data_IF_901229837625
#
_entry.id   IF_901229837625
#
_cell.length_a   1.000
_cell.length_b   1.000
_cell.length_c   1.000
_cell.angle_alpha   90.00
_cell.angle_beta   90.00
_cell.angle_gamma   90.00
#
_symmetry.space_group_name_H-M   'P 1'
#
loop_
_entity.id
_entity.type
_entity.pdbx_description
1 polymer ?
#
# COMPACT_ATOMS: atom_id res chain seq x y z
N UNK A 1 -2.87 9.95 -42.09
CA UNK A 1 -2.84 8.91 -41.02
C UNK A 1 -2.17 8.56 -40.37
N UNK A 2 -1.63 9.29 -39.25
CA UNK A 2 -0.34 8.83 -38.32
C UNK A 2 -0.38 7.37 -37.81
N UNK A 3 0.41 6.39 -38.01
CA UNK A 3 0.46 5.28 -37.79
C UNK A 3 0.87 5.07 -35.90
N UNK A 4 -0.20 4.28 -35.59
CA UNK A 4 0.09 4.00 -33.96
C UNK A 4 1.78 3.35 -33.82
N UNK A 5 2.82 3.79 -32.76
CA UNK A 5 3.52 2.80 -32.83
C UNK A 5 2.96 1.51 -32.06
N UNK A 6 3.25 0.37 -33.08
CA UNK A 6 3.60 -0.74 -32.66
C UNK A 6 4.43 -1.39 -31.65
N UNK A 7 3.70 -1.51 -30.13
CA UNK A 7 4.19 -2.18 -28.58
C UNK A 7 4.47 -3.46 -28.86
N UNK A 8 5.79 -3.68 -28.55
CA UNK A 8 6.18 -5.06 -29.14
C UNK A 8 5.95 -5.84 -27.68
N UNK A 9 4.96 -6.79 -27.84
CA UNK A 9 4.60 -7.03 -26.82
C UNK A 9 5.90 -8.78 -26.22
N UNK A 10 6.79 -8.22 -26.72
CA UNK A 10 7.88 -9.29 -26.11
C UNK A 10 8.83 -8.87 -25.35
N UNK A 11 8.65 -7.04 -25.29
CA UNK A 11 8.73 -6.63 -23.79
C UNK A 11 8.45 -6.58 -22.37
N UNK A 12 7.17 -7.02 -22.93
CA UNK A 12 6.14 -7.22 -21.62
C UNK A 12 6.66 -8.29 -20.47
N UNK A 13 8.29 -7.93 -19.79
CA UNK A 13 9.04 -8.97 -18.76
C UNK A 13 7.93 -9.38 -17.63
N UNK A 14 7.48 -10.52 -17.85
CA UNK A 14 6.59 -11.51 -16.79
C UNK A 14 7.65 -11.18 -15.79
N UNK A 15 7.21 -10.58 -15.20
CA UNK A 15 7.67 -11.06 -13.35
C UNK A 15 7.09 -11.99 -13.02
N UNK A 16 7.63 -13.05 -12.34
CA UNK A 16 7.35 -14.31 -11.92
C UNK A 16 8.03 -14.32 -10.57
N UNK A 17 8.16 -13.73 -9.47
CA UNK A 17 8.35 -13.26 -8.32
C UNK A 17 8.40 -14.90 -7.76
N UNK A 18 8.90 -15.50 -7.37
CA UNK A 18 8.49 -16.60 -6.35
C UNK A 18 7.52 -16.30 -5.36
N UNK A 19 6.44 -16.94 -5.36
CA UNK A 19 5.28 -16.90 -4.27
C UNK A 19 5.85 -18.06 -3.25
N UNK A 20 6.91 -16.95 -2.49
CA UNK A 20 6.89 -17.30 -0.73
C UNK A 20 6.13 -17.24 -0.38
N UNK A 21 5.42 -17.97 0.65
CA UNK A 21 4.40 -18.10 1.08
C UNK A 21 3.80 -16.62 1.72
N UNK A 22 3.21 -15.86 0.48
CA UNK A 22 2.63 -14.97 1.31
C UNK A 22 1.49 -14.94 2.46
N UNK A 23 0.90 -16.07 2.65
CA UNK A 23 -0.02 -15.84 3.68
C UNK A 23 0.72 -15.67 4.91
N UNK A 24 1.66 -17.09 5.11
CA UNK A 24 2.47 -17.24 5.99
C UNK A 24 3.20 -15.80 6.87
N UNK A 25 4.15 -14.77 5.80
CA UNK A 25 4.64 -13.51 5.86
C UNK A 25 3.65 -12.62 6.57
N UNK A 26 2.26 -12.34 5.87
CA UNK A 26 1.23 -11.77 5.75
C UNK A 26 0.07 -12.30 7.82
N UNK A 27 0.03 -12.95 7.86
CA UNK A 27 0.18 -13.56 8.92
C UNK A 27 0.86 -13.34 10.13
N UNK A 28 2.19 -13.58 10.11
CA UNK A 28 3.46 -13.04 10.75
C UNK A 28 3.13 -11.73 10.80
N UNK A 29 3.40 -11.20 10.08
CA UNK A 29 3.31 -9.45 10.08
C UNK A 29 2.01 -9.01 10.89
N UNK A 30 1.23 -9.58 10.80
CA UNK A 30 0.14 -8.97 11.13
C UNK A 30 -0.32 -9.33 12.55
N UNK A 31 0.60 -10.47 13.19
CA UNK A 31 0.17 -10.78 14.72
C UNK A 31 1.56 -9.61 15.16
N UNK A 32 2.39 -9.12 14.89
CA UNK A 32 3.24 -8.73 15.57
C UNK A 32 3.14 -7.11 15.13
N UNK A 33 2.55 -6.81 14.42
CA UNK A 33 2.30 -5.12 14.10
C UNK A 33 0.77 -4.98 14.68
N UNK A 34 0.24 -5.80 14.00
CA UNK A 34 -1.52 -5.25 14.89
C UNK A 34 -1.34 -4.54 16.54
N UNK A 35 -0.64 -5.36 17.50
CA UNK A 35 -0.46 -4.35 18.48
C UNK A 35 0.00 -3.05 18.94
N UNK A 36 1.52 -2.62 17.85
CA UNK A 36 1.48 -1.45 17.93
C UNK A 36 1.13 -0.39 17.38
N UNK A 37 0.73 -0.73 16.35
CA UNK A 37 -0.45 -0.03 15.18
C UNK A 37 -1.52 0.55 16.01
N UNK A 38 -2.39 -0.42 16.68
CA UNK A 38 -3.40 -0.25 17.37
C UNK A 38 -2.95 0.73 18.83
N UNK A 39 -2.00 0.38 19.14
CA UNK A 39 -1.43 1.73 20.64
C UNK A 39 -1.47 3.21 19.71
N UNK A 40 -0.41 3.13 18.80
CA UNK A 40 -0.17 4.29 18.13
C UNK A 40 -1.62 5.00 17.54
N UNK A 41 -2.95 4.33 17.28
CA UNK A 41 -4.46 4.32 16.45
C UNK A 41 -4.72 5.25 17.99
N UNK A 42 -4.69 4.80 18.88
CA UNK A 42 -5.24 4.93 20.31
C UNK A 42 -4.39 6.49 20.36
N UNK A 43 -3.27 6.46 20.44
CA UNK A 43 -2.93 7.89 21.19
C UNK A 43 -3.03 9.28 19.61
N UNK A 44 -3.19 8.94 18.19
CA UNK A 44 -3.45 9.78 17.70
C UNK A 44 -5.07 10.02 17.82
N UNK A 45 -5.78 9.02 18.35
CA UNK A 45 -7.23 9.37 18.86
C UNK A 45 -7.14 10.62 19.99
N UNK A 46 -6.48 10.38 20.54
CA UNK A 46 -6.46 11.20 21.76
C UNK A 46 -5.79 12.69 21.16
N UNK A 47 -4.98 12.74 20.68
CA UNK A 47 -4.59 14.10 19.50
C UNK A 47 -5.34 14.54 18.50
N UNK A 48 -6.95 13.70 18.69
CA UNK A 48 -8.14 14.76 17.52
C UNK A 48 -7.91 14.01 16.09
N UNK A 49 -6.86 13.94 16.14
CA UNK A 49 -6.44 13.15 14.19
C UNK A 49 -7.65 12.06 13.94
N UNK A 50 -8.60 12.16 14.49
CA UNK A 50 -9.41 11.23 13.92
C UNK A 50 -10.42 11.23 12.63
N UNK A 51 -10.46 11.99 11.58
CA UNK A 51 -11.03 12.40 10.64
C UNK A 51 -10.62 12.20 8.90
N UNK A 52 -9.21 10.98 9.15
CA UNK A 52 -8.79 10.50 7.59
C UNK A 52 -9.17 9.22 7.33
N UNK A 53 -9.84 9.50 6.21
CA UNK A 53 -9.94 8.15 5.04
C UNK A 53 -8.66 7.30 5.14
N UNK A 54 -7.64 8.20 5.03
CA UNK A 54 -6.04 7.83 4.66
C UNK A 54 -5.16 7.77 6.25
N UNK A 55 -5.66 6.72 7.22
CA UNK A 55 -5.13 6.58 8.52
C UNK A 55 -3.68 5.98 8.45
N UNK A 56 -2.77 6.38 9.62
CA UNK A 56 -1.32 6.25 9.67
C UNK A 56 -1.46 4.30 9.64
N UNK A 57 -2.44 3.60 10.05
CA UNK A 57 -2.65 2.11 10.11
C UNK A 57 -2.81 1.83 8.33
N UNK A 58 -3.78 2.58 7.92
CA UNK A 58 -3.87 2.46 6.50
C UNK A 58 -2.33 2.21 5.56
N UNK A 59 -1.64 3.79 5.74
CA UNK A 59 -0.44 3.56 5.25
C UNK A 59 0.43 2.72 5.20
N UNK A 60 0.36 2.38 7.04
CA UNK A 60 1.56 1.55 7.35
C UNK A 60 1.48 -0.12 6.18
N UNK A 61 0.13 -0.42 6.04
CA UNK A 61 -0.57 -1.71 5.67
C UNK A 61 -0.25 -1.47 4.25
N UNK A 62 -0.43 -0.30 3.44
CA UNK A 62 -0.19 0.22 2.14
C UNK A 62 1.42 0.05 1.76
N UNK A 63 2.51 0.45 2.66
CA UNK A 63 3.68 0.69 2.55
C UNK A 63 4.63 -0.89 2.38
N UNK A 64 4.17 -1.52 3.57
CA UNK A 64 4.36 -3.19 4.16
C UNK A 64 4.21 -3.77 2.93
N UNK A 65 2.63 -3.66 2.38
CA UNK A 65 2.26 -4.21 0.81
C UNK A 65 3.12 -4.02 0.10
N UNK A 66 3.63 -2.45 0.01
CA UNK A 66 4.58 -2.67 -1.54
C UNK A 66 5.71 -2.96 -1.12
N UNK A 67 6.41 -3.19 -0.46
CA UNK A 67 7.90 -3.96 0.12
C UNK A 67 7.88 -5.32 -0.01
N UNK A 68 6.94 -5.87 0.64
CA UNK A 68 6.49 -7.49 0.79
C UNK A 68 6.36 -7.94 -0.75
N UNK A 69 4.84 -7.49 -1.15
CA UNK A 69 4.60 -7.92 -2.21
C UNK A 69 4.59 -7.49 -3.43
N UNK A 70 5.59 -7.13 -3.30
CA UNK A 70 6.70 -6.21 -4.44
C UNK A 70 5.67 -5.90 -5.71
N UNK A 71 4.31 -4.86 -5.15
CA UNK A 71 3.46 -4.66 -6.34
C UNK A 71 3.72 -3.22 -7.21
N UNK A 72 4.15 -3.46 -8.53
CA UNK A 72 4.49 -2.72 -9.38
C UNK A 72 4.05 -1.38 -9.44
N UNK A 73 2.84 -0.86 -8.93
CA UNK A 73 2.76 1.04 -8.75
C UNK A 73 1.77 1.40 -8.03
N UNK A 74 1.18 2.11 -7.56
CA UNK A 74 0.05 2.08 -6.65
C UNK A 74 -0.92 2.41 -7.65
N UNK A 75 -1.41 2.21 -8.57
CA UNK A 75 -2.60 1.92 -9.55
C UNK A 75 -3.22 0.13 -8.43
N UNK A 76 -1.69 -0.87 -8.82
CA UNK A 76 -2.24 -2.03 -8.01
C UNK A 76 -2.53 -2.75 -6.80
N UNK A 77 -1.75 -1.41 -6.23
CA UNK A 77 -2.06 -1.24 -4.62
C UNK A 77 -3.68 -0.91 -4.43
N UNK A 78 -4.45 0.29 -5.38
CA UNK A 78 -5.80 0.74 -4.95
C UNK A 78 -6.37 -0.26 -5.74
N UNK A 79 -6.31 -1.15 -6.44
CA UNK A 79 -6.86 -2.36 -6.95
C UNK A 79 -7.12 -3.24 -5.81
N UNK A 80 -5.89 -3.93 -5.05
CA UNK A 80 -5.78 -5.07 -4.02
C UNK A 80 -6.79 -3.91 -2.54
N UNK A 81 -6.30 -2.85 -2.52
CA UNK A 81 -6.78 -2.57 -1.39
C UNK A 81 -8.88 -2.02 -1.44
N UNK A 82 -9.28 -2.06 -2.61
CA UNK A 82 -10.37 -1.64 -3.07
C UNK A 82 -11.21 -2.92 -2.99
N UNK A 83 -10.46 -3.90 -3.62
CA UNK A 83 -10.51 -5.92 -3.71
C UNK A 83 -10.62 -6.65 -2.73
N UNK A 84 -9.34 -6.75 -2.19
CA UNK A 84 -8.69 -7.62 -0.81
C UNK A 84 -8.77 -6.96 0.31
N UNK A 85 -8.40 -5.96 0.83
CA UNK A 85 -8.06 -5.44 1.60
C UNK A 85 -6.82 -5.43 2.02
N UNK A 86 -6.48 -5.13 2.93
CA UNK A 86 -4.29 -4.77 3.16
C UNK A 86 -4.04 -5.49 4.93
N UNK A 87 -3.80 -6.69 4.65
CA UNK A 87 -3.48 -7.23 6.42
C UNK A 87 -4.27 -6.89 7.51
N UNK A 88 -4.56 -6.29 7.95
CA UNK A 88 -5.66 -5.78 9.00
C UNK A 88 -6.80 -4.21 8.88
N UNK A 89 -6.15 -3.71 7.83
CA UNK A 89 -7.58 -3.12 6.84
C UNK A 89 -7.93 -3.65 6.17
N UNK A 90 -9.97 -3.48 6.16
CA UNK A 90 -10.87 -3.74 5.64
C UNK A 90 -10.96 -3.15 4.42
N UNK A 91 -11.21 -3.70 3.01
CA UNK A 91 -11.43 -3.12 1.92
C UNK A 91 -11.68 -2.01 1.79
N UNK A 92 -11.47 -0.96 1.36
CA UNK A 92 -11.48 0.60 1.63
C UNK A 92 -11.04 1.33 -0.16
N UNK A 93 -12.21 1.67 -0.23
CA UNK A 93 -11.95 2.55 -1.75
C UNK A 93 -11.75 4.20 -1.47
N UNK A 94 -10.50 3.97 -1.56
CA UNK A 94 -9.86 5.60 -1.75
C UNK A 94 -9.35 5.93 -2.94
N UNK A 95 -9.65 7.34 -3.44
CA UNK A 95 -8.88 7.96 -4.72
C UNK A 95 -7.03 7.34 -4.68
N UNK A 96 -6.80 7.16 -6.05
CA UNK A 96 -5.46 6.90 -6.06
C UNK A 96 -4.59 8.20 -6.36
N UNK A 97 -5.30 9.58 -6.48
CA UNK A 97 -4.57 10.66 -6.16
C UNK A 97 -4.04 10.84 -4.71
N UNK A 98 -5.29 10.66 -3.82
CA UNK A 98 -4.88 10.46 -2.52
C UNK A 98 -3.89 9.80 -1.70
N UNK A 99 -3.48 8.68 -2.49
CA UNK A 99 -2.58 7.90 -2.34
C UNK A 99 -0.88 8.18 -2.79
N UNK A 100 -0.99 8.83 -3.58
CA UNK A 100 -0.02 9.46 -4.37
C UNK A 100 0.48 10.35 -3.82
N UNK A 101 -1.03 11.69 -3.71
CA UNK A 101 -0.19 12.58 -3.06
C UNK A 101 0.54 12.49 -0.94
N UNK A 102 0.20 11.01 -0.65
CA UNK A 102 0.49 11.20 0.57
C UNK A 102 1.89 10.22 0.91
N UNK A 103 2.14 9.42 -0.37
CA UNK A 103 3.26 9.36 -0.65
C UNK A 103 4.54 9.46 -1.12
N UNK A 104 4.17 11.18 -1.42
CA UNK A 104 4.79 12.22 -1.90
C UNK A 104 5.35 12.96 -0.16
N UNK A 105 4.13 13.21 0.33
CA UNK A 105 4.67 13.40 1.19
C UNK A 105 5.29 12.82 2.20
N UNK A 106 5.66 11.73 2.24
CA UNK A 106 5.95 10.61 3.33
C UNK A 106 7.37 10.67 3.00
N UNK A 107 7.54 10.70 1.56
CA UNK A 107 9.29 10.26 0.88
C UNK A 107 9.75 11.68 0.79
N UNK A 108 9.30 13.07 0.74
CA UNK A 108 10.25 14.48 1.41
C UNK A 108 10.21 14.30 2.66
N UNK A 109 9.68 13.66 3.42
CA UNK A 109 9.63 14.03 4.91
C UNK A 109 11.15 12.41 5.33
N UNK A 110 11.05 11.66 4.67
CA UNK A 110 12.22 10.88 4.60
C UNK A 110 13.66 11.58 4.43
N UNK A 111 13.66 12.32 3.36
CA UNK A 111 14.71 12.30 2.70
C UNK A 111 15.42 13.49 3.42
N UNK A 112 14.53 14.39 4.33
CA UNK A 112 15.07 15.50 5.59
C UNK A 112 15.25 15.60 6.93
N UNK A 113 15.73 13.80 7.47
CA UNK A 113 15.91 13.42 8.41
C UNK A 113 17.05 12.64 7.68
#
# INVERSE_FOLDING_TARGET
MSKRPKVNSDHAQRHHTPTIDNEALANHLKALLTPAVFAQQKYYKQLGLRDRILNLSLMVAAVLTLLWRQVPGVQELNRLLAREGLLWCHPTKVAQQSLSERFLVMTIRLKTD
#
